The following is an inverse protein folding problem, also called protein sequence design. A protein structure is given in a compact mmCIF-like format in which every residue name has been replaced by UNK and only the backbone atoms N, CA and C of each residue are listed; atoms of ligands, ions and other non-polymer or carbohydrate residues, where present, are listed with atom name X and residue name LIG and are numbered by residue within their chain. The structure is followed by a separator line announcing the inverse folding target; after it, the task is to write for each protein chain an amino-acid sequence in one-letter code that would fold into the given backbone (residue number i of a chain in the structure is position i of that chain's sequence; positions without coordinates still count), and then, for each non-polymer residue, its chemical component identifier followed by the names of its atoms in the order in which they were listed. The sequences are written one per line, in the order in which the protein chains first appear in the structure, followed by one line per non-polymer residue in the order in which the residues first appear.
data_IF_582530902508
#
_entry.id   IF_582530902508
#
_cell.length_a   1.000
_cell.length_b   1.000
_cell.length_c   1.000
_cell.angle_alpha   90.00
_cell.angle_beta   90.00
_cell.angle_gamma   90.00
#
_symmetry.space_group_name_H-M   'P 1'
#
loop_
_entity.id
_entity.type
_entity.pdbx_description
1 polymer ?
#
# COMPACT_ATOMS: atom_id res chain seq x y z
N UNK A 1 -9.86 16.49 22.45
CA UNK A 1 -10.16 14.65 22.09
C UNK A 1 -9.41 14.31 21.35
N UNK A 2 -8.35 14.50 21.29
CA UNK A 2 -7.17 14.06 20.45
C UNK A 2 -7.05 12.04 20.77
N UNK A 3 -7.94 11.71 20.03
CA UNK A 3 -7.89 9.91 19.69
C UNK A 3 -6.65 9.66 19.45
N UNK A 4 -5.31 9.15 19.76
CA UNK A 4 -4.74 8.53 19.35
C UNK A 4 -4.89 7.01 19.49
N UNK A 5 -4.89 7.04 18.21
CA UNK A 5 -5.04 5.37 17.28
C UNK A 5 -3.52 5.37 16.68
N UNK A 6 -2.49 4.96 17.73
CA UNK A 6 -1.40 4.31 17.36
C UNK A 6 -1.66 2.96 16.91
N UNK A 7 -2.65 3.17 15.97
CA UNK A 7 -2.21 1.56 14.74
C UNK A 7 -2.01 1.70 13.39
N UNK A 8 -0.50 1.25 13.56
CA UNK A 8 0.18 1.38 11.72
C UNK A 8 -1.41 0.77 11.01
N UNK A 9 -1.65 1.64 10.05
CA UNK A 9 -2.54 1.15 9.28
C UNK A 9 -1.66 0.08 8.04
N UNK A 10 -1.43 -1.07 8.93
CA UNK A 10 -0.78 -2.09 8.17
C UNK A 10 -2.54 -2.44 6.94
N UNK A 11 -2.24 -1.96 6.03
CA UNK A 11 -2.77 -2.41 5.10
C UNK A 11 -2.16 -3.78 4.11
N UNK A 12 -2.40 -5.03 4.41
CA UNK A 12 -1.64 -5.61 3.90
C UNK A 12 -2.29 -6.60 3.11
N UNK A 13 -2.81 -5.99 1.20
CA UNK A 13 -3.59 -6.96 0.64
C UNK A 13 -2.36 -8.28 0.17
N UNK A 14 -3.67 -9.63 0.58
CA UNK A 14 -2.85 -10.52 -0.11
C UNK A 14 -3.86 -11.32 -1.22
N UNK A 15 -3.42 -10.78 -2.41
CA UNK A 15 -3.96 -11.67 -3.89
C UNK A 15 -2.90 -12.41 -4.46
N UNK A 16 -3.36 -13.68 -4.20
CA UNK A 16 -2.86 -15.36 -4.88
C UNK A 16 -3.51 -16.32 -4.08
N UNK A 17 -4.43 -17.19 -4.73
CA UNK A 17 -4.45 -18.52 -4.72
C UNK A 17 -3.92 -19.49 -4.59
N UNK A 18 -3.94 -20.30 -3.50
CA UNK A 18 -2.85 -21.59 -3.24
C UNK A 18 -2.45 -22.66 -4.75
N UNK A 19 -1.54 -22.47 -5.11
CA UNK A 19 -1.41 -23.44 -5.72
C UNK A 19 0.43 -22.68 -6.32
N UNK A 20 1.61 -23.33 -5.74
CA UNK A 20 2.78 -23.25 -6.28
C UNK A 20 3.33 -23.53 -7.67
N UNK A 21 2.82 -23.27 -8.80
CA UNK A 21 3.29 -23.59 -10.37
C UNK A 21 5.04 -22.65 -10.77
N UNK A 22 5.79 -23.80 -11.24
CA UNK A 22 6.84 -22.84 -11.78
C UNK A 22 6.68 -22.01 -13.50
N UNK A 23 7.05 -20.71 -12.60
CA UNK A 23 6.69 -19.72 -14.05
C UNK A 23 5.90 -18.68 -13.30
N UNK A 24 5.40 -18.83 -12.32
CA UNK A 24 4.71 -17.19 -11.99
C UNK A 24 5.14 -16.58 -11.08
N UNK A 25 5.04 -15.02 -11.48
CA UNK A 25 5.60 -13.74 -10.81
C UNK A 25 5.20 -13.44 -9.60
N UNK A 26 6.11 -13.00 -8.84
CA UNK A 26 5.73 -12.01 -7.44
C UNK A 26 5.66 -11.14 -7.29
N UNK A 27 4.78 -9.96 -7.47
CA UNK A 27 5.11 -8.81 -7.29
C UNK A 27 4.65 -7.73 -6.29
N UNK A 28 5.75 -7.18 -5.65
CA UNK A 28 5.38 -5.88 -4.78
C UNK A 28 5.36 -4.94 -5.01
N UNK A 29 4.48 -3.96 -4.01
CA UNK A 29 4.81 -2.68 -3.76
C UNK A 29 4.59 -2.28 -2.71
N UNK A 30 5.71 -1.77 -2.18
CA UNK A 30 5.76 -1.66 -0.63
C UNK A 30 6.36 0.34 -0.32
N UNK A 31 5.19 0.43 0.46
CA UNK A 31 5.23 2.50 0.37
C UNK A 31 5.29 2.77 2.58
N UNK A 32 6.68 3.00 2.87
CA UNK A 32 6.34 4.04 3.86
C UNK A 32 6.51 5.60 4.07
N UNK A 33 5.79 5.67 4.56
CA UNK A 33 5.94 7.33 5.10
C UNK A 33 6.23 7.92 6.13
N UNK A 34 7.10 8.46 6.69
CA UNK A 34 7.32 9.32 8.15
C UNK A 34 7.07 10.56 8.34
N UNK A 35 6.74 11.39 6.73
CA UNK A 35 6.45 12.61 7.33
C UNK A 35 7.25 13.38 7.72
N UNK A 36 8.89 13.27 7.77
CA UNK A 36 9.90 14.51 8.25
C UNK A 36 9.69 15.47 8.02
N UNK A 37 9.82 16.44 9.31
CA UNK A 37 9.87 17.64 8.96
C UNK A 37 8.84 18.00 9.21
N UNK A 38 7.53 17.10 9.49
CA UNK A 38 5.72 18.05 9.41
C UNK A 38 5.17 17.80 11.13
N UNK A 39 4.38 18.47 11.23
CA UNK A 39 3.32 17.92 12.53
C UNK A 39 2.90 16.53 12.94
N UNK A 40 2.97 15.22 11.76
CA UNK A 40 2.43 14.76 11.48
C UNK A 40 3.86 13.40 11.44
N UNK A 41 4.72 13.27 11.89
CA UNK A 41 5.97 12.82 12.19
C UNK A 41 5.77 11.10 12.37
N UNK A 42 6.10 10.60 11.52
CA UNK A 42 6.44 9.04 12.34
C UNK A 42 7.72 8.59 12.26
N UNK A 43 8.14 7.72 12.96
CA UNK A 43 9.57 7.11 13.01
C UNK A 43 10.03 5.75 12.37
N UNK A 44 9.08 4.70 12.66
CA UNK A 44 8.71 3.42 12.25
C UNK A 44 8.20 2.97 10.83
N UNK A 45 7.39 3.65 10.07
CA UNK A 45 6.69 3.26 8.65
C UNK A 45 8.59 2.76 7.87
N UNK A 46 9.29 3.73 7.50
CA UNK A 46 10.37 3.48 6.66
C UNK A 46 10.70 1.71 6.88
N UNK A 47 11.51 1.68 8.60
CA UNK A 47 11.51 0.24 8.84
C UNK A 47 10.85 -0.84 8.71
N UNK A 48 9.35 -0.69 8.87
CA UNK A 48 8.34 -1.80 8.87
C UNK A 48 8.58 -1.96 7.16
N UNK A 49 8.61 -1.28 6.10
CA UNK A 49 8.45 -1.49 4.85
C UNK A 49 9.84 -2.05 4.25
N UNK A 50 10.80 -1.86 4.73
CA UNK A 50 12.34 -2.61 5.16
C UNK A 50 12.26 -3.98 5.56
N UNK A 51 11.72 -4.29 6.22
CA UNK A 51 11.40 -5.91 7.52
C UNK A 51 10.38 -6.21 5.97
N UNK A 52 9.87 -5.71 5.91
CA UNK A 52 8.70 -6.48 4.59
C UNK A 52 9.07 -6.84 3.84
N UNK A 53 10.04 -6.37 2.90
CA UNK A 53 10.57 -6.63 1.59
C UNK A 53 11.35 -7.62 2.39
N UNK A 54 12.39 -7.93 3.35
CA UNK A 54 13.29 -8.46 3.94
C UNK A 54 12.55 -9.91 3.90
N UNK A 55 11.44 -10.05 4.46
CA UNK A 55 10.46 -11.04 4.88
C UNK A 55 10.52 -11.60 3.15
N UNK A 56 9.33 -10.77 2.77
CA UNK A 56 8.87 -11.24 0.97
C UNK A 56 10.35 -11.81 0.22
N UNK A 57 11.62 -11.37 0.27
CA UNK A 57 12.40 -12.27 -0.68
C UNK A 57 12.98 -13.05 0.06
N UNK A 58 13.21 -13.21 1.96
CA UNK A 58 14.14 -14.33 2.30
C UNK A 58 13.02 -15.88 2.56
N UNK A 59 11.54 -15.50 2.76
CA UNK A 59 10.64 -16.37 3.44
C UNK A 59 9.78 -16.55 1.80
N UNK A 60 9.43 -15.39 1.69
CA UNK A 60 8.56 -15.73 0.41
C UNK A 60 9.07 -15.85 -1.05
N UNK A 61 9.78 -15.86 -1.57
CA UNK A 61 10.67 -16.01 -2.42
C UNK A 61 10.30 -14.90 -3.83
N UNK A 62 10.11 -14.31 -3.35
CA UNK A 62 9.75 -12.76 -4.25
C UNK A 62 11.86 -12.47 -4.61
N UNK A 63 11.82 -11.88 -6.39
CA UNK A 63 12.82 -11.25 -6.62
C UNK A 63 12.76 -9.94 -6.03
N UNK A 64 14.03 -9.35 -5.80
CA UNK A 64 13.90 -8.32 -5.24
C UNK A 64 13.80 -6.97 -6.70
N UNK A 65 13.86 -7.66 -7.87
CA UNK A 65 13.31 -6.82 -8.90
C UNK A 65 11.90 -6.42 -9.27
N UNK A 66 11.13 -7.45 -8.00
CA UNK A 66 9.64 -7.27 -8.57
C UNK A 66 9.00 -6.93 -7.23
N UNK A 67 9.99 -6.39 -6.47
CA UNK A 67 9.81 -5.67 -5.04
C UNK A 67 9.88 -4.28 -4.96
N UNK A 68 8.90 -3.36 -5.53
CA UNK A 68 8.77 -2.05 -5.78
C UNK A 68 8.83 -1.16 -4.61
N UNK A 69 9.69 -0.67 -3.98
CA UNK A 69 9.83 0.45 -2.62
C UNK A 69 9.78 1.78 -2.60
N UNK A 70 8.67 2.76 -2.11
CA UNK A 70 8.12 3.66 -1.85
C UNK A 70 8.65 4.29 -0.63
N UNK A 71 9.97 5.53 -0.60
CA UNK A 71 9.78 6.16 0.64
C UNK A 71 10.20 7.37 0.95
N UNK A 72 9.89 8.20 2.27
CA UNK A 72 10.33 9.63 2.00
C UNK A 72 11.53 9.60 2.97
N UNK A 73 11.89 8.69 3.06
CA UNK A 73 14.00 8.92 3.38
C UNK A 73 14.73 10.09 2.80
N UNK A 74 15.45 10.26 3.24
CA UNK A 74 16.66 11.05 3.03
C UNK A 74 17.43 10.61 1.76
N UNK A 75 17.26 10.80 0.43
CA UNK A 75 18.17 9.97 -0.31
C UNK A 75 17.33 8.96 -1.13
N UNK A 76 15.83 8.45 -0.97
CA UNK A 76 15.25 7.89 -1.69
C UNK A 76 14.93 7.91 -2.71
N UNK A 77 14.56 6.49 -3.94
CA UNK A 77 14.93 6.73 -5.28
C UNK A 77 13.50 6.96 -6.04
N UNK A 78 12.78 6.96 -4.75
CA UNK A 78 10.97 7.81 -5.47
C UNK A 78 10.47 7.59 -3.84
N UNK A 79 10.00 9.10 -3.98
CA UNK A 79 9.09 9.52 -2.77
C UNK A 79 7.62 9.18 -3.08
N UNK A 80 6.66 8.64 -2.07
CA UNK A 80 5.60 8.52 -1.56
C UNK A 80 4.58 9.42 -1.52
N UNK A 81 4.61 9.67 -2.72
CA UNK A 81 3.25 11.15 -3.19
C UNK A 81 2.35 10.57 -3.89
N UNK A 82 1.73 10.55 -3.98
CA UNK A 82 0.45 9.96 -4.33
C UNK A 82 0.32 9.52 -5.63
N UNK A 83 0.75 10.49 -6.17
CA UNK A 83 0.98 10.00 -8.14
C UNK A 83 1.93 8.89 -7.74
N UNK A 84 2.79 8.60 -7.32
CA UNK A 84 3.88 7.81 -7.36
C UNK A 84 3.36 6.18 -6.82
N UNK A 85 2.57 6.55 -5.77
CA UNK A 85 1.85 5.64 -5.27
C UNK A 85 1.07 4.79 -6.06
N UNK A 86 0.12 5.51 -7.14
CA UNK A 86 -0.91 5.29 -8.23
C UNK A 86 0.45 4.77 -9.26
N UNK A 87 0.76 5.66 -9.42
CA UNK A 87 1.89 4.98 -10.50
C UNK A 87 2.50 3.65 -10.63
N UNK A 88 2.97 3.36 -9.05
CA UNK A 88 3.07 2.08 -8.69
C UNK A 88 2.57 0.50 -8.74
N UNK A 89 1.13 1.02 -8.10
CA UNK A 89 0.08 0.04 -8.07
C UNK A 89 -0.31 -0.52 -9.62
N UNK A 90 -0.65 0.74 -10.38
CA UNK A 90 -0.81 0.66 -12.20
C UNK A 90 0.17 -0.24 -13.10
N UNK A 91 1.61 -0.15 -12.41
CA UNK A 91 2.37 -0.80 -13.17
C UNK A 91 2.39 -1.99 -12.48
N UNK A 92 2.73 -2.14 -11.04
CA UNK A 92 2.12 -4.07 -10.67
C UNK A 92 1.04 -4.44 -11.23
N UNK A 93 -0.08 -3.99 -11.55
CA UNK A 93 -1.95 -4.55 -12.10
C UNK A 93 -0.98 -4.71 -13.63
N UNK A 94 -0.58 -3.69 -14.02
CA UNK A 94 -0.22 -3.96 -15.68
C UNK A 94 1.12 -5.07 -15.97
N UNK A 95 1.72 -5.33 -15.08
CA UNK A 95 2.90 -6.54 -15.37
C UNK A 95 1.70 -7.74 -14.63
N UNK A 96 1.31 -7.87 -14.45
CA UNK A 96 0.24 -9.01 -13.58
C UNK A 96 -0.09 -9.85 -14.48
N UNK A 97 0.07 -11.02 -14.76
CA UNK A 97 -0.29 -12.31 -15.31
C UNK A 97 -1.54 -13.16 -14.70
N UNK A 98 -2.70 -13.91 -14.97
CA UNK A 98 -3.15 -14.99 -14.58
C UNK A 98 -2.16 -15.74 -13.83
N UNK A 99 -2.57 -15.57 -12.13
CA UNK A 99 -1.98 -16.74 -11.15
C UNK A 99 -0.56 -16.32 -10.67
N UNK A 100 -0.44 -14.92 -11.18
CA UNK A 100 0.91 -14.25 -10.31
C UNK A 100 0.50 -13.73 -9.11
N UNK A 101 1.05 -13.81 -8.22
CA UNK A 101 1.01 -13.10 -6.53
C UNK A 101 1.02 -11.96 -6.75
N UNK A 102 0.10 -10.87 -6.26
CA UNK A 102 0.48 -9.45 -5.89
C UNK A 102 0.48 -9.10 -4.63
N UNK A 103 1.38 -8.03 -3.86
CA UNK A 103 1.35 -7.72 -2.49
C UNK A 103 1.54 -6.49 -2.40
N UNK A 104 0.54 -5.42 -2.21
CA UNK A 104 0.71 -4.17 -1.21
C UNK A 104 0.66 -4.06 -0.16
N UNK A 105 1.75 -3.44 0.09
CA UNK A 105 1.77 -2.89 2.04
C UNK A 105 2.50 -2.01 1.79
N UNK A 106 1.21 -1.05 2.70
CA UNK A 106 1.44 0.63 3.18
C UNK A 106 1.83 0.60 4.08
N UNK A 107 2.65 1.25 5.14
CA UNK A 107 3.26 2.05 6.54
C UNK A 107 2.72 3.17 6.20
N UNK A 108 2.13 3.70 7.66
CA UNK A 108 2.01 5.47 6.97
C UNK A 108 0.72 6.16 7.97
N UNK A 109 -0.05 6.91 8.00
CA UNK A 109 -0.99 7.24 8.33
C UNK A 109 -2.10 6.83 7.31
N UNK A 110 -3.43 6.98 8.00
CA UNK A 110 -4.63 6.71 7.18
C UNK A 110 -5.67 7.64 7.77
N UNK A 111 -7.10 7.74 7.10
CA UNK A 111 -7.90 8.92 6.99
C UNK A 111 -9.51 8.58 7.00
N UNK A 112 -10.31 8.83 7.35
CA UNK A 112 -11.46 8.46 6.66
C UNK A 112 -12.46 9.92 6.46
N UNK A 113 -12.76 9.94 6.00
CA UNK A 113 -14.27 11.11 5.26
C UNK A 113 -15.96 10.67 5.28
N UNK A 114 -16.48 11.09 5.48
CA UNK A 114 -17.55 11.20 5.12
C UNK A 114 -17.78 10.39 3.57
N UNK A 115 -18.27 9.91 2.85
CA UNK A 115 -18.88 9.66 1.96
C UNK A 115 -19.76 10.19 1.19
N UNK A 116 -19.91 11.01 0.15
CA UNK A 116 -20.58 12.16 -0.63
C UNK A 116 -22.23 11.33 -1.29
N UNK A 117 -22.26 9.88 -1.22
CA UNK A 117 -23.25 8.79 -1.56
C UNK A 117 -24.56 8.91 -1.00
N UNK A 118 -25.39 9.85 -1.41
CA UNK A 118 -26.76 9.63 -0.85
C UNK A 118 -27.64 8.77 -0.60
N UNK A 119 -27.32 7.77 -0.53
CA UNK A 119 -27.97 6.28 0.03
C UNK A 119 -27.52 5.63 1.36
N UNK A 120 -29.03 6.09 2.56
CA UNK A 120 -29.26 4.45 3.55
C UNK A 120 -28.31 4.65 4.35
N UNK A 121 -27.06 4.85 4.33
CA UNK A 121 -26.35 4.46 5.50
C UNK A 121 -24.53 5.69 5.42
N UNK A 122 -24.37 5.94 6.77
CA UNK A 122 -23.52 6.99 7.10
C UNK A 122 -22.33 6.12 6.41
N UNK A 123 -21.58 6.17 5.05
CA UNK A 123 -20.26 5.27 4.39
C UNK A 123 -19.57 6.10 4.70
N UNK A 124 -18.52 5.50 5.00
CA UNK A 124 -16.99 6.57 5.51
C UNK A 124 -16.33 6.06 4.22
N UNK A 125 -15.62 6.60 3.36
CA UNK A 125 -14.63 6.34 2.56
C UNK A 125 -13.08 6.42 3.61
N UNK A 126 -12.55 5.12 3.48
CA UNK A 126 -11.16 5.27 3.60
C UNK A 126 -10.20 5.68 2.54
N UNK A 127 -8.95 6.52 3.53
CA UNK A 127 -7.78 6.99 2.32
C UNK A 127 -6.58 6.64 3.18
N UNK A 128 -5.68 6.20 2.32
CA UNK A 128 -4.20 6.10 3.01
C UNK A 128 -3.66 7.70 2.42
N UNK A 129 -2.68 8.40 3.28
CA UNK A 129 -2.16 9.78 3.05
C UNK A 129 -1.04 9.51 2.70
N UNK A 130 -0.51 10.04 1.40
CA UNK A 130 0.90 9.89 0.91
C UNK A 130 1.49 11.72 1.57
N UNK A 131 2.87 11.04 1.13
CA UNK A 131 3.61 12.23 1.57
C UNK A 131 3.23 13.49 1.34
N UNK A 132 2.52 14.23 0.43
CA UNK A 132 2.25 15.34 -0.16
C UNK A 132 0.66 15.26 0.39
N UNK A 133 0.23 14.94 0.90
CA UNK A 133 -1.24 14.45 1.52
C UNK A 133 -2.02 14.52 0.41
N UNK A 134 -1.75 13.85 -0.94
CA UNK A 134 -2.67 13.73 -2.22
C UNK A 134 -3.29 12.52 -1.77
N UNK A 135 -4.06 12.49 -0.92
CA UNK A 135 -5.23 11.34 -0.96
C UNK A 135 -5.58 9.79 -1.29
N UNK A 136 -5.20 8.98 -1.30
CA UNK A 136 -5.93 7.69 -2.16
C UNK A 136 -6.74 7.15 -1.55
N UNK A 137 -8.13 7.10 -2.04
CA UNK A 137 -9.40 6.69 -1.18
C UNK A 137 -9.90 5.28 -1.59
N UNK A 138 -10.19 4.15 -0.95
CA UNK A 138 -10.73 2.84 -1.37
C UNK A 138 -11.00 2.38 -2.56
N UNK A 139 -11.85 3.61 -2.90
CA UNK A 139 -12.38 3.47 -4.04
C UNK A 139 -11.72 3.00 -5.17
N UNK A 140 -10.12 3.51 -5.10
CA UNK A 140 -9.49 3.05 -6.27
C UNK A 140 -9.19 1.21 -6.06
N UNK A 141 -9.30 1.06 -4.68
CA UNK A 141 -9.30 -0.42 -4.41
C UNK A 141 -10.01 -1.61 -4.55
N UNK A 142 -11.19 -0.67 -4.98
CA UNK A 142 -12.58 -1.81 -5.47
C UNK A 142 -13.29 -1.55 -6.41
N UNK A 143 -12.81 -1.04 -7.16
CA UNK A 143 -13.18 -0.97 -8.93
C UNK A 143 -13.09 -2.42 -9.56
N UNK A 144 -13.73 -2.81 -10.00
CA UNK A 144 -13.61 -4.28 -10.95
C UNK A 144 -12.46 -4.47 -11.88
N UNK A 145 -11.74 -3.49 -12.43
CA UNK A 145 -10.58 -2.80 -13.13
C UNK A 145 -9.14 -2.93 -12.07
N UNK A 146 -9.54 -2.98 -10.83
CA UNK A 146 -8.03 -2.29 -9.87
C UNK A 146 -8.07 -2.61 -8.66
N UNK A 147 -8.55 -4.14 -8.48
CA UNK A 147 -7.75 -5.30 -7.13
C UNK A 147 -9.76 -5.14 -6.40
N UNK A 148 -9.80 -6.39 -6.12
CA UNK A 148 -10.61 -6.36 -5.03
C UNK A 148 -10.20 -6.49 -3.15
N UNK A 149 -10.23 -5.29 -2.76
CA UNK A 149 -9.32 -5.23 -1.81
C UNK A 149 -10.73 -6.38 -0.45
N UNK A 150 -10.32 -7.75 -0.29
CA UNK A 150 -11.31 -8.40 0.62
C UNK A 150 -10.38 -7.77 2.08
N UNK A 151 -11.29 -7.36 2.98
CA UNK A 151 -11.29 -7.11 4.04
C UNK A 151 -11.35 -8.47 5.25
N UNK A 152 -10.07 -8.31 5.89
CA UNK A 152 -9.82 -9.55 6.57
C UNK A 152 -10.82 -9.17 8.22
#
# INVERSE_FOLDING_TARGET
FFFFFSLSCLCSVRIGTEEMEEGKKRLATLVGCNYANTRNELHGCINDVHAMRDVLVRRFGFDTRDVELLTDAPGAQVQPTGANVRRALARMVDRAEPGDVLYFHYSGHGTWFPSGKRHGASQRDEAIVPCDFNLITGMVFCSPSFLTISRI
#
